data_IF_015349633156
#
_entry.id   IF_015349633156
#
_cell.length_a   1.000
_cell.length_b   1.000
_cell.length_c   1.000
_cell.angle_alpha   90.00
_cell.angle_beta   90.00
_cell.angle_gamma   90.00
#
_symmetry.space_group_name_H-M   'P 1'
#
loop_
_entity.id
_entity.type
_entity.pdbx_description
1 polymer ?
#
# COMPACT_ATOMS: atom_id res chain seq x y z
N UNK A 1 63.57 36.94 51.56
CA UNK A 1 62.08 37.48 51.90
C UNK A 1 61.63 38.18 50.42
N UNK A 2 60.78 37.12 50.39
CA UNK A 2 60.35 37.13 48.45
C UNK A 2 58.44 37.54 48.24
N UNK A 3 58.17 38.44 48.39
CA UNK A 3 56.78 38.77 47.92
C UNK A 3 55.77 37.85 46.91
N UNK A 4 54.92 37.21 46.97
CA UNK A 4 54.20 36.45 45.98
C UNK A 4 53.21 37.67 45.41
N UNK A 5 52.92 37.53 44.19
CA UNK A 5 51.80 38.82 43.73
C UNK A 5 51.21 37.52 43.10
N UNK A 6 49.55 37.58 43.79
CA UNK A 6 48.53 37.03 42.72
C UNK A 6 48.26 37.78 41.95
N UNK A 7 48.22 36.80 40.72
CA UNK A 7 47.14 37.13 39.49
C UNK A 7 46.06 36.70 39.82
N UNK A 8 44.89 37.24 39.52
CA UNK A 8 43.96 37.27 39.30
C UNK A 8 43.31 36.79 38.34
N UNK A 9 43.32 35.97 37.60
CA UNK A 9 42.67 35.75 36.18
C UNK A 9 41.51 35.73 36.21
N UNK A 10 40.39 36.55 35.17
CA UNK A 10 39.20 36.24 35.27
C UNK A 10 38.98 35.63 34.15
N UNK A 11 38.10 34.90 34.20
CA UNK A 11 37.40 33.86 33.52
C UNK A 11 35.96 34.27 32.99
N UNK A 12 36.24 34.99 31.59
CA UNK A 12 34.91 35.49 31.35
C UNK A 12 34.12 33.70 30.65
N UNK A 13 33.12 34.11 31.31
CA UNK A 13 32.23 32.52 30.99
C UNK A 13 31.73 33.31 29.52
N UNK A 14 31.77 33.01 28.12
CA UNK A 14 31.18 32.95 27.48
C UNK A 14 29.52 32.29 27.37
N UNK A 15 28.61 33.25 27.86
CA UNK A 15 27.19 32.34 27.39
C UNK A 15 27.31 32.18 25.85
N UNK A 16 27.95 30.94 25.14
CA UNK A 16 27.02 30.79 23.78
C UNK A 16 25.67 30.58 23.62
N UNK A 17 24.67 31.24 23.19
CA UNK A 17 23.39 30.68 23.14
C UNK A 17 23.75 29.82 21.81
N UNK A 18 23.04 28.67 22.14
CA UNK A 18 22.81 27.25 21.27
C UNK A 18 21.85 27.43 20.65
N UNK A 19 21.62 28.28 19.24
CA UNK A 19 20.51 28.27 18.45
C UNK A 19 19.89 26.64 18.26
N UNK A 20 18.78 26.13 19.08
CA UNK A 20 18.23 25.15 18.65
C UNK A 20 17.25 25.20 17.04
N UNK A 21 17.60 24.21 16.29
CA UNK A 21 16.96 24.50 15.32
C UNK A 21 15.41 24.28 15.40
N UNK A 22 14.34 25.56 15.09
CA UNK A 22 13.15 25.79 15.36
C UNK A 22 12.67 24.50 14.45
N UNK A 23 12.34 23.60 15.08
CA UNK A 23 11.23 22.28 14.98
C UNK A 23 10.32 22.63 14.18
N UNK A 24 10.42 22.59 13.13
CA UNK A 24 8.76 23.15 12.59
C UNK A 24 7.70 22.45 13.20
N UNK A 25 6.80 23.08 13.52
CA UNK A 25 5.67 22.80 14.14
C UNK A 25 5.03 21.35 13.07
N UNK A 26 4.81 20.59 12.91
CA UNK A 26 4.11 19.48 12.16
C UNK A 26 2.85 19.36 12.18
N UNK A 27 2.43 19.91 11.09
CA UNK A 27 0.77 20.31 11.11
C UNK A 27 -0.05 19.66 11.56
N UNK A 28 -0.66 19.32 12.77
CA UNK A 28 -1.69 19.07 13.37
C UNK A 28 -2.98 18.34 12.43
N UNK A 29 -3.02 17.21 11.71
CA UNK A 29 -4.81 17.20 11.43
C UNK A 29 -5.64 17.40 12.34
N UNK A 30 -6.47 18.51 11.79
CA UNK A 30 -7.22 18.80 12.26
C UNK A 30 -8.03 17.29 12.56
N UNK A 31 -9.08 17.17 13.74
CA UNK A 31 -9.93 15.98 13.94
C UNK A 31 -11.63 16.32 13.38
N UNK A 32 -11.84 17.50 12.52
CA UNK A 32 -12.55 17.57 11.77
C UNK A 32 -12.41 18.80 10.47
N UNK A 33 -13.53 18.21 9.56
CA UNK A 33 -13.26 19.10 7.98
C UNK A 33 -14.51 20.05 8.28
N UNK A 34 -14.63 21.26 7.95
CA UNK A 34 -16.46 21.97 7.30
C UNK A 34 -16.33 21.86 5.94
N UNK A 35 -17.24 21.39 5.27
CA UNK A 35 -17.24 21.31 4.10
C UNK A 35 -17.33 22.37 2.64
N UNK A 36 -16.82 22.80 1.93
CA UNK A 36 -16.81 24.00 1.24
C UNK A 36 -17.32 23.76 0.11
N UNK A 37 -18.10 24.55 -1.18
CA UNK A 37 -18.60 24.70 -2.13
C UNK A 37 -17.33 24.32 -3.12
N UNK A 38 -18.00 23.13 -3.80
CA UNK A 38 -17.13 22.56 -4.55
C UNK A 38 -16.10 21.01 -3.96
N UNK A 39 -16.19 20.83 -2.87
CA UNK A 39 -15.93 19.58 -2.39
C UNK A 39 -16.70 18.45 -2.36
N UNK A 40 -15.72 16.99 -2.31
CA UNK A 40 -16.48 16.05 -3.17
C UNK A 40 -15.56 14.91 -1.74
N UNK A 41 -16.29 13.60 -1.79
CA UNK A 41 -15.54 12.52 -0.65
C UNK A 41 -13.96 12.33 -1.00
N UNK A 42 -13.81 12.54 -2.15
CA UNK A 42 -12.43 12.05 -3.27
C UNK A 42 -11.33 13.23 -2.91
N UNK A 43 -12.30 14.53 -2.73
CA UNK A 43 -11.18 15.47 -2.70
C UNK A 43 -10.57 16.14 -1.05
N UNK A 44 -11.43 15.88 -0.05
CA UNK A 44 -11.58 16.10 1.19
C UNK A 44 -10.52 14.79 1.76
N UNK A 45 -10.95 13.62 1.38
CA UNK A 45 -10.01 12.11 1.38
C UNK A 45 -8.66 12.53 0.71
N UNK A 46 -8.32 12.90 -0.32
CA UNK A 46 -6.63 13.35 -1.01
C UNK A 46 -6.34 14.39 0.22
N UNK A 47 -7.11 15.33 0.41
CA UNK A 47 -6.08 16.47 1.42
C UNK A 47 -5.71 15.44 2.67
N UNK A 48 -6.18 14.81 3.17
CA UNK A 48 -6.36 14.41 4.30
C UNK A 48 -5.70 12.87 4.28
N UNK A 49 -5.04 12.52 3.26
CA UNK A 49 -4.17 11.20 3.00
C UNK A 49 -5.20 9.98 3.49
N UNK A 50 -6.42 9.60 3.49
CA UNK A 50 -6.95 8.62 3.75
C UNK A 50 -7.62 8.56 1.95
N UNK A 51 -8.63 7.06 2.26
CA UNK A 51 -9.91 6.90 1.16
C UNK A 51 -10.78 7.33 1.19
N UNK A 52 -11.82 7.80 0.34
CA UNK A 52 -12.88 8.36 0.61
C UNK A 52 -14.06 7.37 1.06
N UNK A 53 -13.96 6.03 0.92
CA UNK A 53 -14.76 4.87 1.67
C UNK A 53 -14.33 5.21 3.00
N UNK A 54 -13.14 5.41 3.81
CA UNK A 54 -12.75 5.33 5.25
C UNK A 54 -13.23 6.56 5.48
N UNK A 55 -13.18 8.01 4.83
CA UNK A 55 -14.17 9.20 5.43
C UNK A 55 -14.91 9.20 5.63
N UNK A 56 -15.88 8.57 4.40
CA UNK A 56 -18.11 8.47 4.69
C UNK A 56 -17.76 7.31 5.22
N UNK A 57 -17.57 6.42 6.00
CA UNK A 57 -17.77 5.49 6.81
C UNK A 57 -17.33 5.58 8.59
N UNK A 58 -16.39 6.87 8.58
CA UNK A 58 -15.81 7.18 9.51
C UNK A 58 -17.20 8.58 10.11
N UNK A 59 -17.82 8.84 8.89
CA UNK A 59 -19.03 9.73 9.06
C UNK A 59 -20.55 9.13 9.20
N UNK A 60 -20.68 8.09 8.96
CA UNK A 60 -21.70 6.79 9.19
C UNK A 60 -22.30 7.22 7.42
N UNK A 61 -22.00 7.12 6.34
CA UNK A 61 -22.06 7.25 5.18
C UNK A 61 -21.34 7.04 4.54
N UNK A 62 -22.15 7.15 2.93
CA UNK A 62 -22.03 6.47 1.99
C UNK A 62 -20.84 7.44 0.73
N UNK A 63 -19.84 6.79 0.17
CA UNK A 63 -19.46 7.55 -1.05
C UNK A 63 -20.45 8.40 -2.13
N UNK A 64 -21.38 7.25 -2.29
CA UNK A 64 -22.66 7.26 -3.35
C UNK A 64 -23.79 8.94 -2.55
N UNK A 65 -23.26 9.02 -1.76
CA UNK A 65 -24.33 10.50 -0.83
C UNK A 65 -23.25 11.50 -1.03
N UNK A 66 -24.25 12.65 -1.31
CA UNK A 66 -24.06 14.25 -1.72
C UNK A 66 -23.28 14.87 -0.14
N UNK A 67 -22.39 15.34 -0.68
CA UNK A 67 -21.76 16.52 0.23
C UNK A 67 -22.54 17.51 0.50
N UNK A 68 -22.50 18.54 1.74
CA UNK A 68 -23.74 19.66 1.96
C UNK A 68 -22.75 20.35 2.41
N UNK A 69 -22.63 21.63 2.05
CA UNK A 69 -21.89 23.14 1.94
C UNK A 69 -21.98 23.47 3.75
N UNK A 70 -21.09 23.44 4.28
CA UNK A 70 -21.12 23.64 5.97
C UNK A 70 -21.00 22.79 6.82
N UNK A 71 -21.68 21.46 6.41
CA UNK A 71 -21.42 20.05 7.31
C UNK A 71 -19.84 19.98 7.20
N UNK A 72 -20.16 19.27 8.97
CA UNK A 72 -18.83 19.34 9.26
C UNK A 72 -18.87 17.60 9.19
N UNK A 73 -17.36 17.27 8.85
CA UNK A 73 -17.00 15.95 8.59
C UNK A 73 -15.74 15.39 10.03
N UNK A 74 -15.75 14.10 10.62
CA UNK A 74 -14.80 13.88 11.07
C UNK A 74 -13.51 13.17 10.62
N UNK A 75 -12.80 13.63 10.83
CA UNK A 75 -11.38 13.45 10.09
C UNK A 75 -10.72 12.57 11.12
N UNK A 76 -9.67 11.54 10.35
CA UNK A 76 -9.15 10.94 11.37
C UNK A 76 -7.68 11.57 12.26
N UNK A 77 -7.70 11.58 13.74
CA UNK A 77 -6.31 11.91 13.72
C UNK A 77 -5.22 11.48 13.21
N UNK A 78 -4.51 12.42 13.04
CA UNK A 78 -2.92 11.78 12.41
C UNK A 78 -2.38 10.14 12.42
N UNK A 79 -2.84 9.87 13.46
CA UNK A 79 -2.23 8.07 13.89
C UNK A 79 -3.22 7.18 14.09
N UNK A 80 -4.74 7.41 14.01
CA UNK A 80 -5.35 6.97 14.25
C UNK A 80 -5.25 6.03 12.64
N UNK A 81 -4.57 5.03 12.27
CA UNK A 81 -5.03 4.19 11.29
C UNK A 81 -6.27 3.49 11.44
N UNK A 82 -7.45 4.24 10.98
CA UNK A 82 -8.59 3.38 10.56
C UNK A 82 -8.54 3.18 9.20
N UNK A 83 -7.22 2.88 8.63
CA UNK A 83 -6.35 1.84 7.67
C UNK A 83 -7.04 0.62 8.33
N UNK A 84 -8.26 0.07 8.05
CA UNK A 84 -7.73 -1.33 7.86
C UNK A 84 -7.01 -1.83 6.70
N UNK A 85 -5.72 -1.86 7.67
CA UNK A 85 -4.55 -2.71 6.66
C UNK A 85 -4.74 -3.52 5.45
N UNK A 86 -4.82 -3.69 4.21
CA UNK A 86 -5.13 -4.87 3.84
C UNK A 86 -4.58 -6.12 4.62
N UNK A 87 -3.42 -5.84 4.91
CA UNK A 87 -2.77 -6.80 5.98
C UNK A 87 -3.34 -6.87 6.95
N UNK A 88 -4.13 -6.41 7.69
CA UNK A 88 -4.74 -7.01 8.83
C UNK A 88 -6.49 -7.79 8.59
N UNK A 89 -6.50 -8.22 7.33
CA UNK A 89 -7.54 -8.57 6.71
C UNK A 89 -7.03 -9.81 6.60
N UNK A 90 -5.59 -10.01 5.75
CA UNK A 90 -5.01 -11.36 5.65
C UNK A 90 -4.53 -11.68 7.14
N UNK A 91 -5.24 -13.17 7.39
CA UNK A 91 -5.23 -14.17 8.46
C UNK A 91 -3.41 -14.70 8.42
N UNK A 92 -3.62 -14.49 7.42
CA UNK A 92 -1.53 -15.24 7.03
C UNK A 92 -0.77 -14.10 6.05
N UNK A 93 0.77 -14.03 6.11
CA UNK A 93 1.24 -13.34 5.34
C UNK A 93 1.21 -14.14 4.08
N UNK A 94 1.42 -13.85 2.71
CA UNK A 94 1.07 -13.71 1.50
C UNK A 94 2.75 -14.38 1.34
N UNK A 95 2.60 -15.67 0.68
CA UNK A 95 3.67 -15.84 -0.01
C UNK A 95 4.45 -15.36 -1.14
N UNK A 96 5.83 -15.02 -1.64
CA UNK A 96 6.50 -14.48 -2.80
C UNK A 96 5.96 -15.30 -3.75
N UNK A 97 5.23 -14.68 -4.95
CA UNK A 97 4.26 -15.71 -6.09
C UNK A 97 5.72 -16.35 -6.80
N UNK A 98 7.16 -15.97 -6.53
CA UNK A 98 8.32 -16.79 -7.48
C UNK A 98 8.92 -17.06 -6.45
N UNK A 99 10.24 -17.83 -7.53
CA UNK A 99 10.68 -18.87 -6.61
C UNK A 99 12.00 -17.77 -5.37
N UNK A 100 12.02 -16.75 -6.34
CA UNK A 100 13.14 -15.85 -5.77
C UNK A 100 12.13 -13.99 -6.11
N UNK A 101 12.96 -13.22 -4.99
CA UNK A 101 12.56 -11.67 -4.99
C UNK A 101 13.14 -11.30 -6.35
N UNK A 102 12.23 -11.28 -6.93
CA UNK A 102 12.55 -9.93 -8.67
C UNK A 102 11.89 -8.58 -8.53
N UNK A 103 12.66 -7.54 -9.01
CA UNK A 103 12.34 -6.24 -9.36
C UNK A 103 10.93 -6.25 -9.56
N UNK A 104 10.48 -4.79 -8.74
CA UNK A 104 9.50 -4.52 -9.27
C UNK A 104 9.38 -3.46 -10.15
N UNK A 105 9.50 -3.97 -12.05
CA UNK A 105 9.38 -3.20 -13.18
C UNK A 105 8.22 -2.29 -13.19
N UNK A 106 7.07 -2.63 -13.02
CA UNK A 106 5.77 -1.25 -13.27
C UNK A 106 5.35 -1.40 -11.65
N UNK A 107 4.64 -0.52 -11.38
CA UNK A 107 4.39 -0.49 -10.02
C UNK A 107 3.21 0.01 -9.55
N UNK A 108 2.29 -0.34 -8.34
CA UNK A 108 1.10 -0.24 -8.30
C UNK A 108 1.02 1.32 -8.34
N UNK A 109 -0.56 1.45 -8.86
CA UNK A 109 -0.98 3.40 -8.88
C UNK A 109 -2.62 3.17 -8.93
N UNK A 110 -2.68 4.06 -8.02
CA UNK A 110 -4.47 4.41 -8.27
C UNK A 110 -4.38 5.62 -9.68
N UNK A 111 -3.71 5.97 -9.59
CA UNK A 111 -4.06 7.39 -10.54
C UNK A 111 -4.45 7.22 -11.43
N UNK A 112 -5.87 8.01 -11.98
CA UNK A 112 -6.77 7.88 -12.69
C UNK A 112 -6.61 8.07 -14.40
N UNK A 113 -5.33 8.78 -14.35
CA UNK A 113 -4.69 8.73 -15.93
C UNK A 113 -3.42 7.60 -16.14
N UNK A 114 -2.99 7.04 -14.86
CA UNK A 114 -2.44 5.90 -15.54
C UNK A 114 -2.63 4.65 -14.39
N UNK A 115 -3.54 4.25 -14.09
CA UNK A 115 -4.11 3.06 -13.58
C UNK A 115 -3.22 1.80 -13.86
N UNK A 116 -2.66 1.54 -12.99
CA UNK A 116 -2.15 0.13 -12.82
C UNK A 116 -2.44 -0.82 -11.87
N UNK A 117 -3.44 -1.38 -11.46
CA UNK A 117 -4.37 -2.10 -10.56
C UNK A 117 -3.62 -3.50 -9.61
N UNK A 118 -2.45 -3.82 -10.66
CA UNK A 118 -1.01 -4.84 -9.97
C UNK A 118 0.33 -3.98 -9.83
N UNK A 119 0.78 -5.01 -9.86
CA UNK A 119 2.63 -4.82 -10.31
C UNK A 119 2.81 -5.91 -10.83
N UNK A 120 3.79 -5.43 -11.59
CA UNK A 120 4.93 -6.13 -12.67
C UNK A 120 6.09 -6.23 -12.45
N UNK A 121 6.72 -8.22 -12.18
CA UNK A 121 8.06 -7.69 -11.79
C UNK A 121 8.98 -8.09 -13.29
N UNK A 122 10.13 -7.61 -13.15
CA UNK A 122 11.43 -7.59 -14.25
C UNK A 122 11.15 -9.41 -14.54
N UNK A 123 11.12 -9.87 -15.74
CA UNK A 123 11.26 -11.02 -16.17
C UNK A 123 13.03 -11.31 -15.39
N UNK A 124 13.28 -12.02 -14.29
CA UNK A 124 13.96 -12.43 -14.11
C UNK A 124 14.29 -14.15 -14.19
N UNK A 125 15.01 -14.98 -13.99
CA UNK A 125 15.65 -15.88 -13.86
C UNK A 125 14.14 -16.88 -12.85
N UNK A 126 13.72 -16.44 -12.04
CA UNK A 126 12.67 -17.59 -11.80
C UNK A 126 11.45 -17.78 -12.87
N UNK A 127 10.78 -18.86 -13.28
CA UNK A 127 9.91 -18.92 -14.21
C UNK A 127 8.54 -19.60 -13.46
N UNK A 128 8.75 -20.20 -12.34
CA UNK A 128 7.67 -20.60 -11.98
C UNK A 128 6.78 -19.64 -10.93
N UNK A 129 5.33 -20.04 -11.13
CA UNK A 129 4.75 -18.97 -10.31
C UNK A 129 3.97 -19.94 -9.56
N UNK A 130 3.58 -19.21 -8.63
CA UNK A 130 3.23 -19.90 -7.02
C UNK A 130 2.39 -19.47 -6.64
N UNK A 131 1.25 -20.12 -5.83
CA UNK A 131 -0.12 -18.73 -5.18
C UNK A 131 0.65 -18.90 -3.84
N UNK A 132 0.45 -17.38 -3.79
CA UNK A 132 1.01 -16.63 -2.54
C UNK A 132 -0.38 -16.82 -1.33
N UNK A 133 -1.31 -17.57 -1.21
CA UNK A 133 -2.30 -17.60 -0.21
C UNK A 133 -2.56 -19.01 -0.54
N UNK A 134 -3.36 -20.16 0.92
CA UNK A 134 -4.37 -21.06 0.14
C UNK A 134 -5.38 -20.67 -0.49
N UNK A 135 -6.35 -21.01 -1.61
CA UNK A 135 -7.74 -20.83 -2.02
C UNK A 135 -7.71 -21.59 -3.00
N UNK A 136 -9.03 -21.09 -3.93
CA UNK A 136 -9.71 -21.99 -4.75
C UNK A 136 -9.50 -21.52 -6.25
N UNK A 137 -8.88 -21.95 -7.36
CA UNK A 137 -9.01 -21.18 -8.57
C UNK A 137 -10.48 -21.29 -8.76
N UNK A 138 -10.81 -20.04 -9.53
CA UNK A 138 -11.99 -19.48 -9.80
C UNK A 138 -11.98 -19.16 -11.32
N UNK A 139 -11.15 -19.16 -11.72
CA UNK A 139 -10.93 -18.41 -13.19
C UNK A 139 -9.57 -18.95 -13.85
N UNK A 140 -9.40 -19.35 -14.70
CA UNK A 140 -7.84 -19.31 -15.89
C UNK A 140 -8.52 -19.67 -17.08
N UNK A 141 -7.91 -18.19 -17.77
CA UNK A 141 -8.22 -17.90 -19.57
C UNK A 141 -7.17 -17.16 -19.72
N UNK A 142 -7.31 -17.14 -21.25
CA UNK A 142 -6.27 -15.91 -21.72
C UNK A 142 -7.19 -14.29 -22.01
N UNK A 143 -6.04 -13.78 -21.79
CA UNK A 143 -6.47 -11.93 -22.32
C UNK A 143 -5.73 -11.43 -23.06
N UNK A 144 -5.60 -10.58 -24.16
CA UNK A 144 -4.62 -9.80 -24.72
C UNK A 144 -4.32 -8.39 -23.22
N UNK A 145 -2.38 -8.79 -23.82
CA UNK A 145 -1.97 -8.04 -22.31
C UNK A 145 -1.79 -8.23 -20.88
N UNK A 146 -2.45 -9.74 -20.96
CA UNK A 146 -2.13 -10.26 -19.83
C UNK A 146 -1.85 -11.83 -19.75
N UNK A 147 -1.53 -12.16 -20.69
CA UNK A 147 -1.59 -13.64 -21.55
C UNK A 147 -2.35 -14.64 -21.16
N UNK A 148 -1.63 -15.69 -20.67
CA UNK A 148 -2.46 -16.82 -19.95
C UNK A 148 -2.79 -16.85 -18.46
N UNK A 149 -3.61 -16.15 -17.74
CA UNK A 149 -3.69 -16.14 -16.48
C UNK A 149 -4.52 -17.21 -15.55
N UNK A 150 -4.42 -16.76 -14.28
CA UNK A 150 -5.00 -17.49 -12.92
C UNK A 150 -5.42 -16.66 -12.21
N UNK A 151 -6.55 -16.93 -11.30
CA UNK A 151 -7.53 -16.14 -10.88
C UNK A 151 -7.58 -16.82 -9.27
N UNK A 152 -7.31 -16.88 -8.37
CA UNK A 152 -7.38 -17.69 -6.78
C UNK A 152 -8.39 -16.74 -5.95
N UNK A 153 -9.53 -17.56 -5.48
CA UNK A 153 -10.23 -16.78 -4.56
C UNK A 153 -9.84 -17.71 -3.31
N UNK A 154 -9.46 -16.09 -2.44
CA UNK A 154 -8.71 -16.80 -0.72
C UNK A 154 -10.11 -16.62 0.05
N UNK A 155 -9.84 -16.40 1.70
CA UNK A 155 -10.45 -16.43 2.54
C UNK A 155 -11.21 -14.97 2.66
N UNK A 156 -12.36 -14.46 2.80
CA UNK A 156 -12.46 -13.09 3.22
C UNK A 156 -12.57 -11.90 2.11
N UNK A 157 -13.15 -13.04 1.03
CA UNK A 157 -13.36 -12.14 -0.21
C UNK A 157 -12.24 -11.28 -1.09
N UNK A 158 -10.95 -12.19 -0.65
CA UNK A 158 -10.00 -11.75 -1.49
C UNK A 158 -9.27 -12.84 -2.55
N UNK A 159 -8.96 -11.77 -3.56
CA UNK A 159 -8.25 -12.70 -4.88
C UNK A 159 -7.29 -11.87 -5.62
N UNK A 160 -6.44 -12.89 -5.98
CA UNK A 160 -5.35 -12.83 -6.36
C UNK A 160 -5.29 -13.02 -7.57
N UNK A 161 -4.61 -12.27 -8.78
CA UNK A 161 -4.19 -12.63 -10.19
C UNK A 161 -3.13 -12.66 -10.79
N UNK A 162 -2.83 -14.30 -11.26
CA UNK A 162 -1.25 -14.31 -11.95
C UNK A 162 -1.32 -14.19 -13.36
N UNK A 163 -1.06 -13.05 -14.19
CA UNK A 163 -0.79 -12.98 -15.35
C UNK A 163 0.54 -13.08 -15.99
N UNK A 164 0.40 -13.33 -17.13
CA UNK A 164 1.86 -13.32 -18.09
C UNK A 164 2.80 -14.88 -18.12
N UNK A 165 1.30 -15.92 -17.57
CA UNK A 165 2.30 -17.07 -17.71
C UNK A 165 2.21 -17.96 -19.27
N UNK A 166 2.82 -18.12 -19.50
CA UNK A 166 3.12 -19.28 -20.96
C UNK A 166 2.38 -20.65 -20.71
N UNK A 167 2.18 -21.08 -19.56
CA UNK A 167 1.39 -22.67 -19.27
C UNK A 167 0.85 -22.48 -18.00
N UNK A 168 -0.78 -23.04 -17.82
CA UNK A 168 -0.81 -22.97 -16.82
C UNK A 168 -0.67 -24.84 -16.02
N UNK A 169 -0.90 -24.68 -15.13
CA UNK A 169 -0.57 -26.17 -14.11
C UNK A 169 -1.77 -26.31 -13.62
N UNK A 170 -2.88 -25.31 -13.14
CA UNK A 170 -4.08 -25.90 -12.44
C UNK A 170 -5.04 -25.65 -13.34
N UNK A 171 -6.63 -26.27 -12.55
CA UNK A 171 -7.65 -26.04 -13.54
C UNK A 171 -8.48 -25.56 -12.70
N UNK A 172 -9.78 -24.95 -13.37
CA UNK A 172 -10.88 -24.32 -12.47
C UNK A 172 -11.40 -25.47 -11.44
N UNK A 173 -11.77 -24.67 -9.90
CA UNK A 173 -12.24 -25.79 -8.77
C UNK A 173 -11.36 -26.35 -8.39
N UNK A 174 -10.03 -25.97 -8.70
CA UNK A 174 -8.92 -26.82 -7.52
C UNK A 174 -8.40 -25.91 -6.61
N UNK A 175 -8.60 -26.60 -5.09
CA UNK A 175 -7.97 -26.17 -4.27
C UNK A 175 -6.20 -25.97 -4.32
N UNK A 176 -5.70 -25.45 -3.83
CA UNK A 176 -4.63 -24.47 -3.85
C UNK A 176 -4.04 -24.26 -2.25
N UNK A 177 -2.76 -25.02 -2.03
CA UNK A 177 -2.11 -24.20 -0.75
C UNK A 177 -1.43 -23.30 -1.17
N UNK A 178 -0.87 -22.27 -0.20
CA UNK A 178 0.30 -20.75 -0.15
C UNK A 178 2.39 -22.35 -0.74
N UNK A 179 2.26 -21.43 -1.75
CA UNK A 179 3.19 -21.57 -2.71
C UNK A 179 3.22 -23.15 -3.57
N UNK A 180 1.73 -23.51 -3.35
CA UNK A 180 1.46 -24.40 -5.00
C UNK A 180 1.96 -24.07 -5.87
N UNK A 181 2.20 -24.37 -7.46
CA UNK A 181 2.43 -23.97 -8.54
C UNK A 181 1.19 -24.29 -9.19
N UNK A 182 1.47 -22.80 -9.98
CA UNK A 182 -0.09 -22.48 -10.75
C UNK A 182 0.26 -22.61 -12.09
N UNK A 183 2.13 -22.10 -12.89
CA UNK A 183 2.09 -22.11 -13.88
C UNK A 183 3.36 -21.46 -14.25
N UNK A 184 4.01 -21.40 -15.46
CA UNK A 184 5.14 -21.15 -15.79
C UNK A 184 5.38 -20.03 -16.21
N UNK A 185 6.09 -19.02 -16.12
CA UNK A 185 6.30 -17.74 -16.51
C UNK A 185 6.32 -17.43 -18.19
N UNK A 186 5.81 -16.31 -19.04
CA UNK A 186 6.53 -16.71 -20.38
C UNK A 186 7.98 -16.03 -20.62
N UNK A 187 8.64 -16.54 -21.57
CA UNK A 187 9.82 -16.02 -21.80
C UNK A 187 10.99 -14.70 -21.65
N UNK A 188 9.89 -13.50 -22.32
CA UNK A 188 9.51 -12.40 -22.60
C UNK A 188 9.59 -11.30 -21.17
N UNK A 189 8.44 -11.82 -20.57
CA UNK A 189 7.50 -11.02 -19.47
C UNK A 189 7.74 -11.39 -18.35
N UNK A 190 8.09 -11.13 -17.20
CA UNK A 190 7.58 -11.17 -16.14
C UNK A 190 6.67 -11.35 -15.23
N UNK A 191 5.88 -11.66 -14.07
CA UNK A 191 5.14 -12.14 -13.60
C UNK A 191 3.88 -10.27 -13.24
N UNK A 192 3.03 -10.80 -14.12
CA UNK A 192 1.68 -9.55 -13.28
C UNK A 192 1.27 -10.04 -12.35
N UNK A 193 1.25 -9.35 -11.19
CA UNK A 193 0.55 -10.08 -9.95
C UNK A 193 -0.37 -8.77 -9.31
N UNK A 194 -1.60 -9.20 -8.91
CA UNK A 194 -2.67 -8.19 -8.58
C UNK A 194 -3.48 -8.61 -7.40
N UNK A 195 -3.60 -7.94 -6.43
CA UNK A 195 -4.82 -8.24 -5.32
C UNK A 195 -5.59 -7.39 -5.70
N UNK A 196 -7.03 -8.03 -5.16
CA UNK A 196 -8.25 -7.00 -4.47
C UNK A 196 -9.15 -8.33 -3.93
N UNK A 197 -10.15 -7.00 -2.73
CA UNK A 197 -11.28 -7.14 -2.55
C UNK A 197 -12.40 -7.03 -2.42
N UNK A 198 -13.48 -7.70 -2.61
CA UNK A 198 -14.25 -7.19 -3.48
C UNK A 198 -13.81 -6.39 -5.14
N UNK A 199 -14.86 -5.24 -4.51
CA UNK A 199 -14.28 -4.14 -5.76
C UNK A 199 -13.15 -2.98 -5.38
N UNK A 200 -12.25 -3.60 -4.71
CA UNK A 200 -11.34 -2.55 -4.03
C UNK A 200 -9.96 -3.37 -4.46
N UNK A 201 -8.98 -2.57 -5.42
CA UNK A 201 -7.67 -3.11 -5.10
C UNK A 201 -6.70 -3.03 -4.43
N UNK A 202 -6.03 -4.38 -3.47
CA UNK A 202 -5.03 -3.96 -2.37
C UNK A 202 -3.48 -3.70 -3.26
N UNK A 203 -2.71 -2.45 -2.49
CA UNK A 203 -1.49 -2.56 -3.03
C UNK A 203 -0.74 -3.55 -2.60
N UNK A 204 0.14 -4.43 -3.36
CA UNK A 204 0.81 -5.65 -3.36
C UNK A 204 2.22 -5.38 -3.12
N UNK A 205 2.83 -4.12 -3.35
CA UNK A 205 3.82 -3.70 -3.10
C UNK A 205 3.79 -3.93 -1.77
N UNK A 206 2.89 -3.01 -0.71
CA UNK A 206 2.92 -3.37 0.86
C UNK A 206 2.62 -4.51 1.47
N UNK A 207 1.73 -5.42 0.32
CA UNK A 207 1.06 -7.00 0.98
C UNK A 207 2.87 -8.10 0.76
N UNK A 208 2.98 -7.66 -0.16
CA UNK A 208 4.37 -8.58 -0.52
C UNK A 208 5.72 -8.25 -0.03
N UNK A 209 5.48 -6.88 0.72
CA UNK A 209 7.26 -6.14 1.62
C UNK A 209 7.95 -6.23 0.02
N UNK A 210 7.58 -5.67 -0.76
CA UNK A 210 8.58 -5.31 -2.02
C UNK A 210 8.29 -3.83 -2.62
N UNK A 211 9.42 -3.39 -3.04
CA UNK A 211 9.81 -2.27 -3.62
C UNK A 211 9.97 -0.68 -2.91
N UNK A 212 10.08 -0.85 -1.70
CA UNK A 212 9.94 -0.34 -0.48
C UNK A 212 11.80 0.34 -0.27
#
# INVERSE_FOLDING_TARGET
MRKFRYILILLGILFGSSLSPKQNPKAEIPSSYRVTKGDSWFGIARKFKISPETLAKLNGRTISENLYEREVLRIPKGNEKLVVSPESILKEKPAFPLTQKEKVLKKYSELTYDPHKGIQFQRGNSSLVRASLPGKVVHVDYMDGYENFVILEHQNGIYSIYGNLERIQVTEGQQVNSKDRLGILSKDKGLYFQMNRQKQNLNPERILEVGI
#
